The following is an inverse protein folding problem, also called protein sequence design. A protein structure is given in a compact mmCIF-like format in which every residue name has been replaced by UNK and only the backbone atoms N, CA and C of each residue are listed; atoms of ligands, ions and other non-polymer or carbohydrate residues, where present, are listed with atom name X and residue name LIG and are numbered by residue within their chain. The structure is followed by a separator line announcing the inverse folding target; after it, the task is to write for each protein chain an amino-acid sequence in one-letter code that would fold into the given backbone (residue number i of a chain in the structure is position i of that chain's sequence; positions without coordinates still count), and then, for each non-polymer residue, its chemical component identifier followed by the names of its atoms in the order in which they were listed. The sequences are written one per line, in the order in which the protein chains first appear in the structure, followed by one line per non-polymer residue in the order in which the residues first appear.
data_IF_245426868740
#
_entry.id   IF_245426868740
#
_cell.length_a   1.000
_cell.length_b   1.000
_cell.length_c   1.000
_cell.angle_alpha   90.00
_cell.angle_beta   90.00
_cell.angle_gamma   90.00
#
_symmetry.space_group_name_H-M   'P 1'
#
loop_
_entity.id
_entity.type
_entity.pdbx_description
1 polymer ?
#
# COMPACT_ATOMS: atom_id res chain seq x y z
N UNK A 1 -6.65 -8.03 -11.30
CA UNK A 1 -6.04 -7.41 -10.11
C UNK A 1 -6.88 -6.56 -9.78
N UNK A 2 -7.62 -5.25 -10.23
CA UNK A 2 -7.83 -4.27 -9.54
C UNK A 2 -9.36 -4.11 -9.13
N UNK A 3 -9.88 -3.33 -8.63
CA UNK A 3 -11.43 -3.74 -8.53
C UNK A 3 -12.39 -3.26 -9.46
N UNK A 4 -11.20 -1.95 -10.18
CA UNK A 4 -12.14 -1.83 -11.52
C UNK A 4 -11.40 -2.32 -12.48
N UNK A 5 -12.09 -3.06 -13.08
CA UNK A 5 -11.75 -4.19 -14.57
C UNK A 5 -11.36 -2.94 -15.82
N UNK A 6 -10.25 -2.87 -16.32
CA UNK A 6 -10.02 -2.16 -17.65
C UNK A 6 -10.68 -2.90 -18.87
N UNK A 7 -11.08 -2.17 -19.99
CA UNK A 7 -11.79 -2.49 -20.81
C UNK A 7 -11.52 -3.84 -21.56
N UNK A 8 -10.14 -4.04 -21.66
CA UNK A 8 -9.53 -5.31 -22.18
C UNK A 8 -10.03 -6.32 -21.48
N UNK A 9 -9.59 -6.56 -20.53
CA UNK A 9 -10.93 -7.45 -19.08
C UNK A 9 -12.19 -7.40 -19.40
N UNK A 10 -12.71 -6.43 -19.77
CA UNK A 10 -14.11 -6.85 -19.84
C UNK A 10 -14.88 -7.24 -21.05
N UNK A 11 -14.03 -6.98 -22.39
CA UNK A 11 -14.41 -6.95 -23.67
C UNK A 11 -13.58 -9.04 -23.64
N UNK A 12 -12.39 -8.92 -23.21
CA UNK A 12 -12.16 -10.75 -22.49
C UNK A 12 -12.72 -11.74 -22.30
N UNK A 13 -13.08 -10.99 -21.19
CA UNK A 13 -14.23 -11.90 -20.03
C UNK A 13 -15.58 -12.70 -20.66
N UNK A 14 -16.29 -12.45 -21.49
CA UNK A 14 -16.98 -12.99 -22.74
C UNK A 14 -16.58 -14.48 -23.18
N UNK A 15 -15.04 -14.20 -23.55
CA UNK A 15 -14.24 -15.70 -24.85
C UNK A 15 -14.09 -16.21 -23.92
N UNK A 16 -13.26 -16.10 -22.89
CA UNK A 16 -12.77 -17.11 -21.95
C UNK A 16 -13.39 -18.14 -21.11
N UNK A 17 -13.04 -18.72 -20.70
CA UNK A 17 -13.58 -20.53 -19.77
C UNK A 17 -13.53 -19.60 -18.63
N UNK A 18 -12.78 -19.31 -17.94
CA UNK A 18 -12.85 -18.25 -16.69
C UNK A 18 -12.22 -17.36 -16.42
N UNK A 19 -12.64 -16.45 -15.35
CA UNK A 19 -11.95 -14.76 -15.06
C UNK A 19 -11.64 -14.62 -13.52
N UNK A 20 -10.74 -14.63 -13.22
CA UNK A 20 -10.23 -14.26 -11.88
C UNK A 20 -10.30 -12.77 -11.00
N UNK A 21 -10.73 -12.48 -10.53
CA UNK A 21 -11.01 -11.44 -10.33
C UNK A 21 -10.33 -11.02 -8.82
N UNK A 22 -9.83 -9.80 -8.27
CA UNK A 22 -8.92 -9.69 -7.23
C UNK A 22 -10.14 -9.64 -6.52
N UNK A 23 -11.21 -8.90 -6.43
CA UNK A 23 -12.23 -8.42 -5.48
C UNK A 23 -13.44 -9.10 -6.02
N UNK A 24 -14.63 -8.90 -5.21
CA UNK A 24 -16.35 -9.00 -5.49
C UNK A 24 -16.57 -7.83 -5.92
N UNK A 25 -15.92 -6.65 -6.04
CA UNK A 25 -16.49 -5.39 -6.52
C UNK A 25 -16.14 -5.63 -8.19
N UNK A 26 -14.99 -6.30 -8.29
CA UNK A 26 -14.78 -6.57 -9.77
C UNK A 26 -15.76 -7.25 -10.81
N UNK A 27 -16.65 -7.86 -9.92
CA UNK A 27 -17.17 -9.01 -10.77
C UNK A 27 -18.88 -8.58 -11.84
N UNK A 28 -19.58 -7.75 -10.91
CA UNK A 28 -20.16 -7.46 -12.08
C UNK A 28 -19.58 -6.30 -12.73
N UNK A 29 -18.28 -5.61 -12.95
CA UNK A 29 -17.94 -4.61 -13.79
C UNK A 29 -17.34 -5.84 -14.70
N UNK A 30 -16.99 -6.79 -14.35
CA UNK A 30 -16.32 -7.75 -15.57
C UNK A 30 -17.67 -8.27 -16.41
N UNK A 31 -18.55 -8.41 -16.37
CA UNK A 31 -20.35 -8.71 -16.95
C UNK A 31 -20.18 -10.11 -17.99
N UNK A 32 -19.40 -11.14 -16.39
CA UNK A 32 -19.54 -12.69 -17.31
C UNK A 32 -19.31 -12.95 -15.71
N UNK A 33 -20.72 -12.56 -14.68
CA UNK A 33 -20.68 -13.15 -12.99
C UNK A 33 -20.54 -14.64 -12.91
N UNK A 34 -21.05 -15.51 -13.73
CA UNK A 34 -21.28 -17.21 -13.89
C UNK A 34 -19.72 -17.59 -14.61
N UNK A 35 -18.65 -17.07 -14.80
CA UNK A 35 -17.02 -16.82 -15.02
C UNK A 35 -16.13 -16.78 -13.97
N UNK A 36 -16.54 -15.70 -13.13
CA UNK A 36 -15.97 -14.87 -12.63
C UNK A 36 -15.92 -15.69 -11.08
N UNK A 37 -14.47 -16.06 -10.68
CA UNK A 37 -14.19 -16.38 -9.16
C UNK A 37 -13.34 -15.38 -8.81
N UNK A 38 -13.83 -15.10 -7.93
CA UNK A 38 -12.61 -13.90 -6.81
C UNK A 38 -11.88 -14.62 -5.96
N UNK A 39 -10.56 -14.43 -6.36
CA UNK A 39 -9.47 -15.04 -5.62
C UNK A 39 -8.64 -14.64 -5.05
N UNK A 40 -9.01 -13.16 -5.10
CA UNK A 40 -7.69 -12.40 -4.86
C UNK A 40 -6.58 -12.10 -5.74
N UNK A 41 -5.54 -11.03 -4.98
CA UNK A 41 -4.15 -10.89 -5.94
C UNK A 41 -3.16 -12.09 -4.85
N UNK A 42 -2.38 -12.73 -5.56
CA UNK A 42 -1.34 -13.59 -5.46
C UNK A 42 0.20 -12.24 -4.28
N UNK A 43 -0.65 -12.82 -3.16
CA UNK A 43 1.19 -12.17 -2.38
C UNK A 43 1.96 -13.17 -1.79
N UNK A 44 3.65 -12.47 -2.26
CA UNK A 44 4.73 -13.71 -1.79
C UNK A 44 4.80 -14.03 -0.71
N UNK A 45 4.91 -15.58 -0.75
CA UNK A 45 5.24 -15.99 0.39
C UNK A 45 6.22 -15.59 1.24
N UNK A 46 6.82 -14.88 1.39
CA UNK A 46 8.24 -14.17 1.95
C UNK A 46 7.24 -12.89 2.86
N UNK A 47 6.36 -12.50 2.21
CA UNK A 47 5.16 -11.30 2.63
C UNK A 47 4.33 -12.11 3.87
N UNK A 48 3.85 -13.00 3.55
CA UNK A 48 2.53 -13.84 4.43
C UNK A 48 3.51 -14.12 5.67
N UNK A 49 4.74 -14.86 5.49
CA UNK A 49 5.23 -15.60 6.66
C UNK A 49 6.11 -14.67 7.26
N UNK A 50 6.52 -13.45 7.24
CA UNK A 50 7.51 -12.47 8.10
C UNK A 50 7.23 -12.40 9.64
N UNK A 51 7.69 -12.56 10.27
CA UNK A 51 7.82 -12.27 11.90
C UNK A 51 8.21 -11.25 12.40
N UNK A 52 7.00 -10.42 12.75
CA UNK A 52 6.82 -8.93 12.46
C UNK A 52 8.05 -8.10 14.13
N UNK A 53 8.08 -9.18 14.83
CA UNK A 53 8.96 -9.48 16.01
C UNK A 53 10.37 -8.51 15.56
N UNK A 54 10.85 -9.80 14.80
CA UNK A 54 12.31 -10.02 14.10
C UNK A 54 12.55 -8.60 13.30
N UNK A 55 11.49 -8.36 12.36
CA UNK A 55 11.48 -7.18 11.50
C UNK A 55 11.55 -5.90 11.85
N UNK A 56 11.04 -5.70 13.43
CA UNK A 56 11.01 -4.30 14.15
C UNK A 56 12.63 -4.18 14.92
N UNK A 57 13.41 -5.11 15.31
CA UNK A 57 14.40 -5.55 15.65
C UNK A 57 15.67 -5.41 14.76
N UNK A 58 15.00 -5.76 13.86
CA UNK A 58 16.21 -5.28 12.31
C UNK A 58 16.27 -4.19 11.48
N UNK A 59 15.24 -3.26 11.93
CA UNK A 59 14.99 -1.57 11.44
C UNK A 59 15.50 -0.57 13.07
N UNK A 60 15.81 -1.55 14.26
CA UNK A 60 16.00 -1.20 15.60
C UNK A 60 14.79 0.02 16.01
N UNK A 61 13.58 -0.52 15.79
CA UNK A 61 12.17 0.56 15.85
C UNK A 61 12.41 0.23 17.20
N UNK A 62 12.76 -0.30 18.36
CA UNK A 62 12.09 -0.40 19.49
C UNK A 62 10.26 -0.23 20.04
N UNK A 63 10.32 0.86 20.74
CA UNK A 63 8.91 1.43 21.18
C UNK A 63 8.28 2.66 20.06
N UNK A 64 9.18 2.58 19.04
CA UNK A 64 8.89 4.37 18.20
C UNK A 64 7.78 3.23 17.14
N UNK A 65 6.53 4.15 17.12
CA UNK A 65 5.84 4.06 15.54
C UNK A 65 6.66 3.93 14.20
N UNK A 66 6.49 2.77 13.62
CA UNK A 66 7.09 2.51 12.71
C UNK A 66 6.16 2.91 11.34
N UNK A 67 6.74 4.31 10.17
CA UNK A 67 6.21 5.29 9.15
C UNK A 67 6.88 4.83 7.95
N UNK A 68 6.39 3.83 7.01
CA UNK A 68 6.95 3.51 5.97
C UNK A 68 6.22 4.19 4.20
N UNK A 69 7.34 5.03 3.93
CA UNK A 69 6.22 5.65 2.81
C UNK A 69 7.42 5.67 1.44
N UNK A 70 6.46 5.52 0.51
CA UNK A 70 7.20 5.30 -0.92
C UNK A 70 5.95 5.46 -2.48
N UNK A 71 6.70 6.00 -3.15
CA UNK A 71 5.70 6.28 -4.29
C UNK A 71 5.97 5.07 -5.43
N UNK A 72 6.49 4.19 -5.34
CA UNK A 72 6.68 2.91 -6.40
C UNK A 72 8.42 3.27 -6.58
N UNK A 73 8.99 1.97 -7.46
CA UNK A 73 10.41 1.94 -7.31
C UNK A 73 10.90 3.51 -8.59
N UNK A 74 9.73 3.64 -9.52
CA UNK A 74 10.61 5.37 -10.05
C UNK A 74 10.26 6.51 -8.90
N UNK A 75 9.54 6.23 -7.70
CA UNK A 75 9.11 7.20 -6.87
C UNK A 75 7.77 8.03 -7.68
N UNK A 76 7.19 9.01 -6.87
CA UNK A 76 6.18 9.83 -7.06
C UNK A 76 6.42 10.82 -6.39
N UNK A 77 7.05 12.15 -7.62
CA UNK A 77 7.12 13.93 -6.88
C UNK A 77 6.65 14.12 -5.94
N UNK A 78 4.93 14.34 -6.23
CA UNK A 78 4.35 14.42 -4.90
C UNK A 78 4.25 13.57 -3.94
N UNK A 79 4.46 12.54 -3.51
CA UNK A 79 4.63 11.75 -2.39
C UNK A 79 6.06 12.52 -1.74
N UNK A 80 6.54 12.32 -2.32
CA UNK A 80 8.31 13.06 -1.74
C UNK A 80 8.10 14.16 -1.16
N UNK A 81 7.33 15.30 -2.05
CA UNK A 81 7.17 16.74 -1.61
C UNK A 81 6.49 16.30 -0.27
N UNK A 82 5.56 16.37 -0.14
CA UNK A 82 4.22 16.01 0.80
C UNK A 82 5.26 15.23 2.41
N UNK A 83 6.22 14.53 1.89
CA UNK A 83 6.69 13.45 2.99
C UNK A 83 7.91 13.76 3.49
N UNK A 84 8.56 15.04 3.07
CA UNK A 84 9.76 15.71 3.35
C UNK A 84 9.24 16.54 4.37
N UNK A 85 7.95 17.18 4.08
CA UNK A 85 7.21 18.72 4.88
C UNK A 85 6.96 17.61 6.24
N UNK A 86 6.22 16.38 5.90
CA UNK A 86 6.28 15.27 7.15
C UNK A 86 6.79 14.92 8.35
N UNK A 87 7.96 14.73 7.28
CA UNK A 87 9.70 14.14 7.97
C UNK A 87 10.17 15.66 8.72
N UNK A 88 9.79 16.96 8.34
CA UNK A 88 9.93 18.07 9.05
C UNK A 88 9.44 18.51 10.23
N UNK A 89 8.34 18.16 10.04
CA UNK A 89 7.45 18.16 11.13
C UNK A 89 7.73 17.19 12.49
N UNK A 90 7.74 15.72 11.87
CA UNK A 90 8.16 14.66 12.58
C UNK A 90 9.38 15.18 13.84
N UNK A 91 10.75 15.25 12.74
CA UNK A 91 11.76 16.32 13.37
C UNK A 91 11.42 17.70 14.53
N UNK A 92 10.70 18.17 14.16
CA UNK A 92 10.69 19.75 15.08
C UNK A 92 9.95 19.39 15.94
N UNK A 93 9.16 18.40 16.29
CA UNK A 93 8.03 17.82 17.66
C UNK A 93 8.57 16.79 18.07
N UNK A 94 9.90 16.26 18.01
CA UNK A 94 10.88 15.20 18.47
C UNK A 94 9.65 14.30 19.30
N UNK A 95 9.33 13.50 18.02
CA UNK A 95 7.92 12.64 17.58
C UNK A 95 8.65 10.90 17.80
N UNK A 96 8.30 10.33 18.65
CA UNK A 96 8.54 8.84 18.98
C UNK A 96 8.15 7.98 17.81
N UNK A 97 8.94 8.64 16.64
CA UNK A 97 8.88 7.59 15.11
C UNK A 97 9.85 7.32 14.45
N UNK A 98 9.65 6.39 13.54
CA UNK A 98 10.89 5.57 12.90
C UNK A 98 10.49 5.76 11.82
N UNK A 99 10.59 6.99 10.81
CA UNK A 99 9.88 7.20 9.78
C UNK A 99 11.55 6.59 8.50
N UNK A 100 10.70 5.62 7.45
CA UNK A 100 11.56 4.65 6.56
C UNK A 100 11.17 5.65 4.91
N UNK A 101 11.81 6.13 4.71
CA UNK A 101 11.54 6.94 3.03
C UNK A 101 11.97 5.84 1.72
N UNK A 102 10.97 5.70 0.62
CA UNK A 102 11.66 5.59 -0.26
C UNK A 102 11.65 6.36 -1.48
N UNK A 103 12.28 7.61 -1.76
CA UNK A 103 12.55 8.47 -2.98
C UNK A 103 11.94 7.83 -4.55
N UNK A 104 12.26 6.34 -4.52
CA UNK A 104 12.09 6.18 -5.96
C UNK A 104 13.65 6.34 -6.74
N UNK A 105 13.73 6.15 -7.69
CA UNK A 105 15.20 6.06 -8.61
C UNK A 105 15.08 7.42 -9.13
N UNK A 106 13.78 8.54 -9.67
CA UNK A 106 13.93 9.51 -10.02
C UNK A 106 13.64 10.46 -8.82
N UNK A 107 13.27 9.85 -7.61
CA UNK A 107 13.31 11.04 -6.64
C UNK A 107 14.38 11.45 -5.55
N UNK A 108 15.48 11.22 -5.81
CA UNK A 108 16.69 11.17 -4.78
C UNK A 108 17.29 12.44 -4.84
N UNK A 109 17.50 13.20 -6.03
CA UNK A 109 18.15 14.95 -6.43
C UNK A 109 16.92 15.82 -5.46
N UNK A 110 15.53 15.07 -5.73
CA UNK A 110 14.24 16.32 -5.33
C UNK A 110 14.44 16.49 -3.93
N UNK A 111 14.21 14.68 -3.23
CA UNK A 111 14.32 14.91 -1.82
C UNK A 111 15.49 15.42 -1.35
N UNK A 112 16.71 15.43 -1.91
CA UNK A 112 17.65 16.04 -0.98
C UNK A 112 17.75 17.34 -1.23
N UNK A 113 16.81 18.09 -2.15
CA UNK A 113 16.55 19.73 -1.80
C UNK A 113 15.30 20.15 -1.45
N UNK A 114 14.71 19.04 -1.22
CA UNK A 114 13.92 19.23 0.12
C UNK A 114 14.29 18.96 1.49
N UNK A 115 15.52 18.03 1.80
CA UNK A 115 15.66 18.10 2.92
C UNK A 115 16.38 19.66 3.37
N UNK A 116 16.89 20.11 2.47
CA UNK A 116 17.73 21.56 2.83
C UNK A 116 16.71 22.59 2.75
N UNK A 117 16.00 22.57 1.99
CA UNK A 117 14.87 23.21 1.79
C UNK A 117 13.91 23.28 3.35
N UNK A 118 13.51 21.96 3.90
CA UNK A 118 12.57 22.44 4.60
C UNK A 118 13.53 21.86 6.21
N UNK A 119 14.73 22.44 6.13
CA UNK A 119 15.76 22.12 7.06
C UNK A 119 15.69 20.93 8.34
N UNK A 120 15.40 19.36 7.51
CA UNK A 120 15.70 18.18 8.68
C UNK A 120 16.70 17.51 7.63
N UNK A 121 17.10 16.58 7.98
CA UNK A 121 18.41 15.25 7.88
C UNK A 121 17.47 14.26 8.26
N UNK A 122 18.66 13.04 7.41
CA UNK A 122 18.67 11.85 7.94
C UNK A 122 19.26 11.63 9.07
N UNK A 123 18.38 10.36 9.89
CA UNK A 123 19.33 9.86 11.55
C UNK A 123 18.48 9.04 11.74
N UNK A 124 19.12 8.87 13.08
CA UNK A 124 18.39 7.81 14.33
C UNK A 124 16.79 7.06 13.99
N UNK A 125 15.82 8.61 13.59
CA UNK A 125 14.34 8.33 13.18
C UNK A 125 13.85 8.64 11.83
N UNK A 126 15.05 8.73 11.11
CA UNK A 126 14.45 9.10 9.68
C UNK A 126 15.67 8.74 8.82
N UNK A 127 15.39 7.07 7.81
CA UNK A 127 16.00 6.43 6.91
C UNK A 127 15.46 6.81 5.81
N UNK A 128 16.20 7.26 4.67
CA UNK A 128 16.24 7.54 3.46
C UNK A 128 16.64 6.95 2.83
N UNK A 129 16.35 5.84 1.10
CA UNK A 129 16.95 5.46 0.01
C UNK A 129 16.06 5.25 -0.63
N UNK A 130 16.63 5.48 -1.84
CA UNK A 130 16.54 5.27 -3.00
C UNK A 130 15.49 3.98 -3.44
N UNK A 131 15.75 2.93 -3.20
CA UNK A 131 15.05 1.66 -3.35
C UNK A 131 14.99 1.03 -2.32
N UNK A 132 14.03 0.33 -2.00
CA UNK A 132 13.37 -0.84 -0.50
C UNK A 132 13.52 -2.00 -1.39
N UNK A 133 14.62 -3.04 -1.24
CA UNK A 133 15.13 -4.01 -1.41
C UNK A 133 14.22 -4.79 -0.53
N UNK A 134 14.24 -5.05 0.46
CA UNK A 134 13.75 -5.62 1.20
C UNK A 134 12.25 -5.51 1.88
N UNK A 135 11.10 -5.06 1.26
CA UNK A 135 9.93 -4.54 1.23
C UNK A 135 9.19 -5.19 2.27
N UNK A 136 9.51 -6.85 2.36
CA UNK A 136 8.63 -7.71 3.11
C UNK A 136 9.31 -7.14 4.63
N UNK A 137 10.23 -7.24 5.11
CA UNK A 137 10.58 -6.73 6.23
C UNK A 137 10.00 -5.38 6.59
N UNK A 138 10.60 -4.66 5.77
CA UNK A 138 9.47 -3.57 6.01
C UNK A 138 8.29 -3.07 6.42
N UNK A 139 7.79 -3.73 5.43
CA UNK A 139 6.00 -3.85 5.71
C UNK A 139 5.64 -4.22 6.65
N UNK A 140 6.57 -5.74 7.37
CA UNK A 140 6.36 -5.88 8.38
C UNK A 140 6.49 -5.15 10.12
N UNK A 141 7.82 -4.73 10.00
CA UNK A 141 7.85 -3.73 10.69
C UNK A 141 7.00 -2.54 11.28
N UNK A 142 6.17 -2.15 9.72
CA UNK A 142 5.31 -0.95 9.60
C UNK A 142 4.15 -1.05 10.82
N UNK A 143 4.03 0.29 11.39
CA UNK A 143 2.34 0.50 11.64
C UNK A 143 1.84 1.30 10.90
N UNK A 144 2.09 2.24 9.86
CA UNK A 144 1.38 3.22 8.73
C UNK A 144 2.05 2.88 7.71
N UNK A 145 1.41 2.88 6.85
CA UNK A 145 2.02 2.85 5.34
C UNK A 145 1.61 4.11 4.84
N UNK A 146 2.36 4.88 3.93
CA UNK A 146 2.36 5.74 3.07
C UNK A 146 2.58 5.21 1.37
N UNK A 147 1.45 5.36 1.00
CA UNK A 147 1.59 5.26 -0.33
C UNK A 147 0.94 5.44 -1.73
N UNK A 148 1.06 4.64 -3.25
CA UNK A 148 0.21 4.77 -3.92
C UNK A 148 -0.36 3.42 -3.85
N UNK A 149 -1.80 3.36 -4.52
CA UNK A 149 -2.80 2.26 -3.96
C UNK A 149 -2.87 0.90 -5.30
N UNK A 150 -1.45 0.37 -5.76
CA UNK A 150 -1.74 -0.61 -6.84
C UNK A 150 -2.08 -1.86 -6.01
N UNK A 151 -2.33 -2.17 -6.86
CA UNK A 151 -3.23 -3.39 -6.41
C UNK A 151 -2.46 -4.87 -5.92
N UNK A 152 -0.96 -4.84 -6.02
CA UNK A 152 -0.26 -5.62 -5.03
C UNK A 152 0.45 -4.98 -3.99
N UNK A 153 0.03 -3.34 -4.17
CA UNK A 153 0.71 -3.05 -2.53
C UNK A 153 -0.86 -2.60 -1.76
N UNK A 154 -1.89 -3.17 -2.44
CA UNK A 154 -3.05 -3.33 -1.62
C UNK A 154 -3.63 -4.96 -1.04
N UNK A 155 -3.18 -6.00 -1.54
CA UNK A 155 -3.25 -6.97 -0.97
C UNK A 155 -1.92 -7.12 -0.04
N UNK A 156 -0.60 -7.02 -0.09
CA UNK A 156 0.43 -6.79 0.91
C UNK A 156 -0.22 -6.34 2.05
N UNK A 157 -0.63 -5.09 2.23
CA UNK A 157 -1.14 -3.99 3.30
C UNK A 157 -2.24 -5.00 3.81
N UNK A 158 -3.19 -5.89 3.09
CA UNK A 158 -4.19 -6.57 3.65
C UNK A 158 -3.39 -7.79 4.27
N UNK A 159 -2.23 -8.55 3.57
CA UNK A 159 -2.17 -9.57 4.42
C UNK A 159 -1.18 -9.49 5.24
N UNK A 160 -0.33 -7.78 5.64
CA UNK A 160 0.57 -7.57 7.02
C UNK A 160 -0.50 -7.55 8.00
N UNK A 161 -2.03 -6.82 7.73
CA UNK A 161 -2.57 -6.05 8.26
C UNK A 161 -1.86 -4.76 8.77
N UNK A 162 -1.42 -3.56 7.55
CA UNK A 162 -1.41 -2.63 7.89
C UNK A 162 -2.03 -1.11 7.73
N UNK A 163 -2.22 -0.40 8.63
CA UNK A 163 -2.71 1.08 8.69
C UNK A 163 -2.45 1.73 7.60
N UNK A 164 -3.09 1.96 6.65
CA UNK A 164 -2.66 2.83 5.43
C UNK A 164 -3.15 4.37 4.93
N UNK A 165 -2.25 5.53 4.71
CA UNK A 165 -2.55 6.76 3.83
C UNK A 165 -2.48 6.20 2.38
N UNK A 166 -3.57 6.28 1.86
CA UNK A 166 -3.33 5.60 0.13
C UNK A 166 -3.24 6.86 -0.30
N UNK A 167 -2.73 7.47 -1.54
CA UNK A 167 -2.54 8.56 -2.16
C UNK A 167 -2.40 7.69 -4.31
N UNK A 168 -3.94 8.04 -4.79
CA UNK A 168 -3.99 6.97 -5.96
C UNK A 168 -3.15 8.18 -6.72
N UNK A 169 -2.98 7.36 -7.78
CA UNK A 169 -2.01 7.92 -9.19
C UNK A 169 -2.82 8.61 -9.48
N UNK A 170 -3.23 9.78 -10.48
CA UNK A 170 -4.05 10.30 -11.23
C UNK A 170 -3.78 9.82 -12.81
N UNK A 171 -2.56 9.37 -12.59
CA UNK A 171 -2.00 9.06 -14.16
C UNK A 171 -2.15 7.71 -14.84
N UNK A 172 -3.38 6.84 -14.22
CA UNK A 172 -3.37 5.51 -14.79
C UNK A 172 -4.46 5.51 -15.11
N UNK A 173 -5.01 4.70 -16.42
CA UNK A 173 -6.69 4.10 -16.92
C UNK A 173 -7.52 4.09 -15.68
N UNK A 174 -8.96 4.15 -16.41
CA UNK A 174 -9.59 3.86 -15.50
C UNK A 174 -9.46 4.65 -14.29
N UNK A 175 -8.86 5.20 -13.79
CA UNK A 175 -8.89 6.18 -12.17
C UNK A 175 -8.76 4.29 -11.29
N UNK A 176 -8.27 3.45 -12.11
CA UNK A 176 -8.18 2.12 -10.80
C UNK A 176 -7.65 2.25 -9.53
N UNK A 177 -6.42 3.14 -9.47
CA UNK A 177 -5.38 3.30 -7.99
C UNK A 177 -6.92 3.69 -7.68
N UNK A 178 -7.98 4.84 -7.75
CA UNK A 178 -8.90 5.32 -6.84
C UNK A 178 -9.87 4.30 -6.25
N UNK A 179 -10.50 3.88 -7.12
CA UNK A 179 -11.28 1.91 -6.75
C UNK A 179 -10.84 1.47 -5.96
N UNK A 180 -9.40 1.11 -6.45
CA UNK A 180 -8.90 0.44 -5.75
C UNK A 180 -8.22 0.57 -4.18
N UNK A 181 -8.08 1.80 -3.81
CA UNK A 181 -8.16 2.74 -2.54
C UNK A 181 -9.38 2.65 -1.35
N UNK A 182 -10.72 2.73 -2.00
CA UNK A 182 -12.14 2.93 -1.95
C UNK A 182 -12.29 1.83 -1.24
N UNK A 183 -11.60 0.43 -1.24
CA UNK A 183 -12.23 -0.83 -0.79
C UNK A 183 -11.55 -0.89 0.32
N UNK A 184 -10.31 -0.43 0.62
CA UNK A 184 -9.39 -0.42 1.73
C UNK A 184 -10.37 0.78 2.98
N UNK A 185 -10.56 1.65 2.27
CA UNK A 185 -11.33 3.15 2.74
C UNK A 185 -12.50 2.69 3.50
N UNK A 186 -13.59 2.07 2.82
CA UNK A 186 -15.03 1.55 3.11
C UNK A 186 -14.89 0.37 4.11
N UNK A 187 -13.38 -0.65 4.39
CA UNK A 187 -13.62 -1.40 5.65
C UNK A 187 -12.90 -0.69 6.70
N UNK A 188 -12.62 0.46 6.28
CA UNK A 188 -11.55 1.24 7.71
C UNK A 188 -10.61 1.16 8.02
N UNK A 189 -9.95 0.45 7.10
CA UNK A 189 -8.37 -0.13 6.81
C UNK A 189 -7.54 1.31 6.21
N UNK A 190 -8.07 2.33 5.69
CA UNK A 190 -7.27 3.27 4.99
C UNK A 190 -7.72 4.41 5.44
N UNK A 191 -6.96 5.87 5.02
CA UNK A 191 -7.45 7.04 4.55
C UNK A 191 -7.18 7.00 3.00
N UNK A 192 -7.58 7.96 2.36
CA UNK A 192 -7.55 7.96 1.00
C UNK A 192 -7.35 9.67 0.76
N UNK A 193 -6.55 9.95 0.38
CA UNK A 193 -6.62 11.32 -0.38
C UNK A 193 -5.62 11.82 -1.75
N UNK A 194 -6.54 11.67 -2.54
CA UNK A 194 -6.41 12.31 -3.36
C UNK A 194 -5.41 13.41 -3.79
N UNK A 195 -4.80 13.15 -5.06
CA UNK A 195 -3.45 13.68 -5.44
C UNK A 195 -3.69 15.25 -5.72
N UNK A 196 -4.79 15.39 -5.61
CA UNK A 196 -5.20 16.68 -6.08
C UNK A 196 -5.34 17.85 -4.69
N UNK A 197 -6.03 16.90 -3.98
CA UNK A 197 -6.44 17.46 -2.37
C UNK A 197 -5.07 16.93 -1.43
N UNK A 198 -3.79 16.75 -2.29
CA UNK A 198 -2.41 16.23 -1.06
C UNK A 198 -1.74 17.35 -0.85
N UNK A 199 -1.65 18.04 0.23
CA UNK A 199 -0.79 19.28 0.64
C UNK A 199 -0.05 18.51 2.15
N UNK A 200 1.32 19.09 2.06
CA UNK A 200 2.04 18.49 3.53
C UNK A 200 1.30 19.33 4.55
N UNK A 201 0.76 20.15 4.99
CA UNK A 201 -0.50 20.21 6.04
C UNK A 201 -1.00 19.10 6.06
N UNK A 202 -1.93 18.62 4.71
CA UNK A 202 -3.39 17.79 5.10
C UNK A 202 -2.28 16.63 5.77
N UNK A 203 -1.53 16.03 4.94
CA UNK A 203 -0.36 14.94 5.22
C UNK A 203 -0.50 14.82 7.03
N UNK A 204 0.26 15.42 7.38
CA UNK A 204 0.75 16.42 8.51
C UNK A 204 -0.60 16.16 9.71
N UNK A 205 -1.47 16.58 9.08
CA UNK A 205 -2.74 16.74 10.22
C UNK A 205 -3.56 15.26 10.24
N UNK A 206 -3.55 14.93 9.13
CA UNK A 206 -3.84 13.48 9.11
C UNK A 206 -2.94 12.33 9.39
N UNK A 207 -1.93 12.19 9.06
CA UNK A 207 -0.77 11.14 10.49
C UNK A 207 -0.89 12.04 11.89
N UNK A 208 -0.92 13.06 12.35
CA UNK A 208 -1.05 13.70 13.55
C UNK A 208 -2.56 13.32 14.49
N UNK A 209 -3.47 13.41 13.62
CA UNK A 209 -5.14 12.47 14.20
C UNK A 209 -4.88 11.00 14.50
N UNK A 210 -4.69 10.47 13.12
CA UNK A 210 -3.75 9.02 13.76
C UNK A 210 -3.00 8.64 14.65
N UNK A 211 -1.78 9.46 14.87
CA UNK A 211 -0.83 8.84 16.22
C UNK A 211 -1.87 9.43 17.53
N UNK A 212 -2.37 10.25 17.50
CA UNK A 212 -3.48 11.10 18.78
C UNK A 212 -4.14 9.99 19.07
N UNK A 213 -4.35 9.16 18.81
CA UNK A 213 -5.48 7.91 18.91
C UNK A 213 -5.21 6.95 19.16
N UNK A 214 -5.13 6.15 20.63
CA UNK A 214 -4.67 5.15 20.82
C UNK A 214 -5.55 3.88 20.39
N UNK A 215 -4.46 3.13 19.61
CA UNK A 215 -4.91 1.63 19.05
C UNK A 215 -5.68 2.15 17.75
N UNK A 216 -5.51 3.14 17.16
CA UNK A 216 -6.21 3.60 16.08
C UNK A 216 -5.40 3.03 14.47
N UNK A 217 -4.25 2.76 14.82
CA UNK A 217 -3.30 2.13 13.69
C UNK A 217 -3.30 0.62 14.21
N UNK A 218 -3.53 0.15 14.93
CA UNK A 218 -3.99 -1.49 15.06
C UNK A 218 -5.15 -2.15 14.70
N UNK A 219 -6.49 -1.11 15.06
CA UNK A 219 -7.58 -1.12 14.69
C UNK A 219 -7.66 -0.95 13.07
N UNK A 220 -6.97 -0.16 12.18
CA UNK A 220 -6.76 -0.08 10.89
C UNK A 220 -6.23 -1.42 10.53
N UNK A 221 -5.12 -1.51 10.91
CA UNK A 221 -4.56 -2.77 10.39
C UNK A 221 -5.03 -4.27 10.96
N UNK A 222 -5.78 -4.17 11.46
CA UNK A 222 -6.95 -5.73 12.20
C UNK A 222 -8.21 -5.31 10.64
N UNK A 223 -8.61 -4.31 10.37
CA UNK A 223 -9.09 -3.93 9.76
C UNK A 223 -8.60 -4.68 8.16
N UNK A 224 -7.16 -4.11 7.52
CA UNK A 224 -7.08 -4.55 6.46
C UNK A 224 -7.01 -6.05 6.27
N UNK A 225 -6.44 -6.66 7.09
CA UNK A 225 -6.24 -8.30 7.44
C UNK A 225 -7.31 -8.49 7.08
N UNK A 226 -8.79 -8.05 7.57
CA UNK A 226 -9.74 -8.83 7.20
C UNK A 226 -10.06 -9.35 6.00
N UNK A 227 -9.07 -8.26 5.17
CA UNK A 227 -9.59 -7.98 3.74
C UNK A 227 -8.62 -9.42 2.93
N UNK A 228 -7.56 -9.36 3.42
CA UNK A 228 -6.69 -10.61 2.69
C UNK A 228 -7.20 -11.77 2.58
N UNK A 229 -7.06 -12.32 1.61
CA UNK A 229 -6.94 -13.57 0.62
C UNK A 229 -5.73 -14.93 0.64
N UNK A 230 -5.15 -15.07 1.35
CA UNK A 230 -4.08 -16.13 1.56
C UNK A 230 -3.63 -16.75 0.52
N UNK A 231 -4.95 -17.76 0.57
CA UNK A 231 -4.69 -18.64 -0.54
C UNK A 231 -5.12 -18.37 -1.75
N UNK A 232 -4.79 -16.99 -2.35
CA UNK A 232 -4.84 -16.65 -3.71
C UNK A 232 -4.48 -17.67 -4.67
N UNK A 233 -3.08 -18.00 -4.33
CA UNK A 233 -2.33 -18.87 -5.57
C UNK A 233 -3.16 -20.37 -5.73
N UNK A 234 -3.36 -20.86 -4.52
CA UNK A 234 -3.88 -22.46 -4.52
C UNK A 234 -5.70 -22.16 -5.53
N UNK A 235 -6.47 -21.43 -5.14
CA UNK A 235 -7.33 -21.07 -5.68
C UNK A 235 -7.37 -20.56 -6.95
N UNK A 236 -6.12 -20.06 -7.33
CA UNK A 236 -6.00 -19.89 -8.76
C UNK A 236 -5.06 -20.97 -9.76
N UNK A 237 -4.53 -21.77 -9.24
CA UNK A 237 -3.75 -22.93 -9.53
C UNK A 237 -4.96 -24.35 -9.50
N UNK A 238 -5.69 -24.45 -8.41
CA UNK A 238 -7.00 -25.57 -8.16
C UNK A 238 -7.80 -24.82 -9.42
N UNK A 239 -8.16 -23.94 -9.88
CA UNK A 239 -9.39 -23.86 -10.90
C UNK A 239 -8.59 -23.89 -12.29
N UNK A 240 -7.50 -24.01 -12.72
CA UNK A 240 -6.42 -24.27 -14.01
C UNK A 240 -6.70 -25.65 -14.17
N UNK A 241 -6.19 -26.43 -12.67
CA UNK A 241 -6.34 -27.51 -13.27
C UNK A 241 -7.29 -28.41 -13.80
N UNK A 242 -8.61 -28.17 -13.02
CA UNK A 242 -9.65 -28.49 -13.45
C UNK A 242 -10.05 -28.34 -15.27
N UNK A 243 -9.57 -26.80 -15.67
CA UNK A 243 -9.63 -27.04 -17.11
C UNK A 243 -8.91 -27.63 -17.79
N UNK A 244 -7.31 -27.73 -17.36
CA UNK A 244 -6.87 -29.30 -18.17
C UNK A 244 -7.01 -30.42 -18.10
N UNK A 245 -7.48 -31.08 -16.57
CA UNK A 245 -8.15 -32.53 -16.93
C UNK A 245 -9.63 -32.57 -17.44
N UNK A 246 -10.30 -31.59 -18.07
CA UNK A 246 -11.30 -31.84 -18.94
C UNK A 246 -10.97 -31.74 -20.31
N UNK A 247 -11.00 -33.10 -20.98
CA UNK A 247 -10.78 -33.77 -22.48
C UNK A 247 -11.81 -32.79 -23.44
#
# INVERSE_FOLDING_TARGET
QNAFPGVTNKLLAKDVDVVFAASAAAVEKLGAPEKTLVVGNPVRPEILNRDRAAARAAVHAGDRTVILSFGGSLGARRINEVVAELCAWEQANDLPVLHLHATGSRGVKLFEDLEAKNHFAPGANLVVKEYIDNMPDLLAAADLVISRSGALTLAELEAMGRASILIPSPNVAENHQYYNALELQNAGAAIVIEEKDLTGEKLVQTVSAMLAQPGKLAEMGKNARSLSVDDSLDRITAALLKLVKTP
#
